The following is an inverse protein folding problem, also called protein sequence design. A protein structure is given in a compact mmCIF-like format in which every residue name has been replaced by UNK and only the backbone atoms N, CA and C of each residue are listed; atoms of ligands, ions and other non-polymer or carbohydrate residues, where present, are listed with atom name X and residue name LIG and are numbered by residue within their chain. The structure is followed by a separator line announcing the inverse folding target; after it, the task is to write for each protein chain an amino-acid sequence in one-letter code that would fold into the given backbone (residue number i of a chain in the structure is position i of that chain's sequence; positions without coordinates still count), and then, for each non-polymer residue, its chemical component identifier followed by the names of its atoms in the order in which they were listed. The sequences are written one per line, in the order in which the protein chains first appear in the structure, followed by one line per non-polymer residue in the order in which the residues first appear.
data_IF_148784531714
#
_entry.id   IF_148784531714
#
_cell.length_a   1.000
_cell.length_b   1.000
_cell.length_c   1.000
_cell.angle_alpha   90.00
_cell.angle_beta   90.00
_cell.angle_gamma   90.00
#
_symmetry.space_group_name_H-M   'P 1'
#
loop_
_entity.id
_entity.type
_entity.pdbx_description
1 polymer ?
#
# COMPACT_ATOMS: atom_id res chain seq x y z
N UNK A 1 5.02 -17.81 -4.30
CA UNK A 1 6.05 -16.62 -4.07
C UNK A 1 5.94 -15.72 -5.36
N UNK A 2 5.35 -14.82 -5.04
CA UNK A 2 5.30 -13.85 -6.49
C UNK A 2 5.78 -12.99 -6.92
N UNK A 3 7.41 -12.79 -5.98
CA UNK A 3 8.24 -12.31 -6.77
C UNK A 3 9.32 -13.18 -7.54
N UNK A 4 9.76 -12.73 -8.48
CA UNK A 4 10.71 -14.07 -9.61
C UNK A 4 12.05 -13.84 -8.63
N UNK A 5 12.90 -14.72 -8.93
CA UNK A 5 14.36 -14.29 -8.49
C UNK A 5 15.00 -13.91 -9.47
N UNK A 6 15.15 -12.25 -9.23
CA UNK A 6 16.03 -11.46 -10.03
C UNK A 6 17.28 -10.87 -8.97
N UNK A 7 18.49 -10.79 -9.56
CA UNK A 7 19.65 -9.95 -9.27
C UNK A 7 19.73 -8.51 -9.24
N UNK A 8 18.74 -7.45 -9.16
CA UNK A 8 18.88 -6.68 -9.01
C UNK A 8 19.58 -5.59 -8.28
N UNK A 9 20.25 -5.16 -9.51
CA UNK A 9 21.58 -4.04 -8.40
C UNK A 9 21.09 -2.82 -7.79
N UNK A 10 20.23 -2.52 -6.76
CA UNK A 10 20.29 -1.09 -5.94
C UNK A 10 21.35 -0.71 -5.75
N UNK A 11 21.50 0.45 -5.95
CA UNK A 11 22.75 1.36 -5.87
C UNK A 11 22.58 1.72 -4.23
N UNK A 12 22.19 0.97 -3.25
CA UNK A 12 22.29 0.99 -1.97
C UNK A 12 22.85 -0.43 -1.28
N UNK A 13 21.24 -0.99 -1.33
CA UNK A 13 21.30 -2.12 -0.98
C UNK A 13 20.01 -3.18 -1.25
N UNK A 14 20.80 -4.36 -2.14
CA UNK A 14 20.15 -5.22 -3.18
C UNK A 14 18.96 -5.79 -1.96
N UNK A 15 18.77 -6.25 -0.88
CA UNK A 15 17.97 -6.67 0.18
C UNK A 15 16.42 -6.15 0.19
N UNK A 16 16.77 -4.78 -0.40
CA UNK A 16 15.50 -4.36 0.15
C UNK A 16 14.89 -4.11 -1.52
N UNK A 17 15.02 -5.13 -2.66
CA UNK A 17 14.88 -4.63 -3.91
C UNK A 17 12.94 -5.33 -4.09
N UNK A 18 13.05 -7.06 -3.28
CA UNK A 18 11.53 -7.23 -3.16
C UNK A 18 10.17 -5.93 -2.58
N UNK A 19 10.87 -5.45 -1.97
CA UNK A 19 9.73 -4.43 -0.95
C UNK A 19 10.12 -3.68 -1.85
N UNK A 20 10.73 -2.98 -2.44
CA UNK A 20 10.06 -1.39 -3.91
C UNK A 20 9.31 -1.81 -4.75
N UNK A 21 8.98 -3.50 -5.41
CA UNK A 21 8.43 -3.99 -6.16
C UNK A 21 7.16 -4.19 -5.60
N UNK A 22 7.09 -5.16 -4.55
CA UNK A 22 5.93 -5.25 -4.18
C UNK A 22 4.82 -4.38 -3.73
N UNK A 23 5.57 -2.98 -3.13
CA UNK A 23 4.80 -1.43 -3.00
C UNK A 23 4.42 -1.23 -3.95
N UNK A 24 5.06 -1.42 -4.86
CA UNK A 24 4.28 -0.48 -6.22
C UNK A 24 3.55 -1.59 -6.68
N UNK A 25 3.47 -2.72 -6.73
CA UNK A 25 2.45 -3.79 -7.39
C UNK A 25 1.05 -3.08 -6.71
N UNK A 26 1.74 -3.27 -5.45
CA UNK A 26 -0.04 -3.20 -4.66
C UNK A 26 -0.41 -1.54 -4.26
N UNK A 27 0.56 -0.15 -4.53
CA UNK A 27 0.17 0.81 -4.16
C UNK A 27 -0.09 1.59 -3.22
N UNK A 28 1.12 2.40 -2.70
CA UNK A 28 0.96 2.75 -1.20
C UNK A 28 -0.44 3.99 -0.43
N UNK A 29 -1.49 4.51 -1.90
CA UNK A 29 -2.66 4.25 -1.35
C UNK A 29 -4.19 4.23 -2.05
N UNK A 30 -4.91 4.27 -1.69
CA UNK A 30 -6.22 3.68 -1.96
C UNK A 30 -7.27 4.66 -1.91
N UNK A 31 -8.51 5.00 -2.57
CA UNK A 31 -9.65 5.66 -2.56
C UNK A 31 -10.47 4.80 -2.52
N UNK A 32 -11.48 5.32 -1.13
CA UNK A 32 -12.93 4.68 -0.65
C UNK A 32 -14.10 5.36 -0.78
N UNK A 33 -14.98 4.90 -1.58
CA UNK A 33 -15.95 6.28 -1.44
C UNK A 33 -16.48 6.12 0.37
N UNK A 34 -17.04 7.24 0.70
CA UNK A 34 -17.74 7.39 1.93
C UNK A 34 -18.81 7.99 2.07
N UNK A 35 -19.83 7.49 2.47
CA UNK A 35 -21.47 8.17 2.62
C UNK A 35 -21.90 7.80 3.54
N UNK A 36 -23.00 8.91 4.02
CA UNK A 36 -23.90 8.24 5.51
C UNK A 36 -23.39 8.05 6.48
N UNK A 37 -21.41 8.91 6.69
CA UNK A 37 -21.24 8.59 8.26
C UNK A 37 -20.15 7.26 8.09
N UNK A 38 -20.05 6.45 6.76
CA UNK A 38 -19.38 4.71 6.94
C UNK A 38 -18.55 4.77 5.15
N UNK A 39 -17.55 4.52 5.85
CA UNK A 39 -16.40 3.80 4.33
C UNK A 39 -17.65 2.69 3.62
N UNK A 40 -17.72 2.92 2.34
CA UNK A 40 -18.55 1.68 1.75
C UNK A 40 -17.24 0.84 1.24
N UNK A 41 -17.14 -0.13 1.58
CA UNK A 41 -16.56 -1.71 1.67
C UNK A 41 -17.55 -2.27 1.54
N UNK A 42 -17.12 -3.44 0.54
CA UNK A 42 -18.03 -4.75 0.60
C UNK A 42 -18.01 -5.85 1.86
N UNK A 43 -19.00 -6.65 2.49
CA UNK A 43 -19.33 -7.74 3.18
C UNK A 43 -17.73 -8.05 3.59
N UNK A 44 -16.89 -8.39 2.06
CA UNK A 44 -15.14 -9.18 2.50
C UNK A 44 -13.81 -8.03 2.66
N UNK A 45 -14.57 -7.08 2.18
CA UNK A 45 -13.39 -5.80 2.36
C UNK A 45 -12.60 -5.03 3.34
N UNK A 46 -11.53 -5.25 3.57
CA UNK A 46 -10.78 -4.71 4.64
C UNK A 46 -9.66 -3.75 4.11
N UNK A 47 -9.42 -2.67 4.97
CA UNK A 47 -7.84 -1.93 4.83
C UNK A 47 -7.23 -2.37 5.43
N UNK A 48 -6.04 -2.95 5.10
CA UNK A 48 -4.73 -3.40 5.55
C UNK A 48 -3.41 -2.64 5.51
N UNK A 49 -2.78 -2.41 6.43
CA UNK A 49 -1.56 -1.96 6.17
C UNK A 49 -0.46 -2.77 5.79
N UNK A 50 0.21 -3.00 5.04
CA UNK A 50 1.23 -4.25 4.59
C UNK A 50 2.65 -3.66 5.42
N UNK A 51 3.08 -3.80 5.94
CA UNK A 51 4.78 -4.04 6.36
C UNK A 51 5.35 -5.06 5.62
N UNK A 52 6.35 -4.29 4.76
CA UNK A 52 7.44 -5.12 4.13
C UNK A 52 8.73 -4.92 4.90
N UNK A 53 8.80 -3.82 5.42
CA UNK A 53 10.52 -3.46 5.73
C UNK A 53 10.48 -2.69 7.64
N UNK A 54 9.67 -3.76 8.27
CA UNK A 54 9.50 -3.94 9.83
C UNK A 54 11.06 -4.58 10.99
N UNK A 55 10.75 -4.30 11.94
CA UNK A 55 10.17 -3.25 12.53
C UNK A 55 10.03 -1.88 12.40
N UNK A 56 9.53 -0.54 12.28
CA UNK A 56 9.64 0.60 12.14
C UNK A 56 8.21 1.27 12.28
N UNK A 57 8.29 2.52 12.71
CA UNK A 57 7.12 3.13 13.05
C UNK A 57 6.35 3.54 11.64
N UNK A 58 5.69 3.47 11.01
CA UNK A 58 4.64 4.01 9.82
C UNK A 58 3.71 5.24 10.58
N UNK A 59 3.38 6.27 9.47
CA UNK A 59 2.59 7.07 9.54
C UNK A 59 1.50 6.83 8.47
N UNK A 60 0.49 6.98 8.62
CA UNK A 60 -1.01 6.68 7.23
C UNK A 60 -1.95 8.15 7.67
N UNK A 61 -1.60 8.44 6.23
CA UNK A 61 -2.24 9.90 5.88
C UNK A 61 -3.47 9.80 5.57
N UNK A 62 -4.63 10.56 5.79
CA UNK A 62 -5.71 10.50 5.23
C UNK A 62 -6.50 11.73 5.18
N UNK A 63 -7.21 11.97 3.82
CA UNK A 63 -7.72 13.06 3.39
C UNK A 63 -9.09 12.75 2.89
N UNK A 64 -9.54 13.68 3.02
CA UNK A 64 -11.59 13.54 2.18
C UNK A 64 -11.92 14.74 1.16
N UNK A 65 -11.71 14.19 0.33
CA UNK A 65 -11.98 15.20 -1.08
C UNK A 65 -13.27 14.88 -1.27
N UNK A 66 -14.23 15.99 -1.80
CA UNK A 66 -15.50 15.93 -2.00
C UNK A 66 -15.00 16.19 -3.66
N UNK A 67 -15.83 15.02 -4.37
CA UNK A 67 -15.99 14.51 -5.69
C UNK A 67 -16.71 15.60 -6.34
N UNK A 68 -16.79 17.13 -6.98
CA UNK A 68 -17.62 17.69 -7.68
C UNK A 68 -17.79 16.69 -8.80
N UNK A 69 -18.54 16.70 -9.77
CA UNK A 69 -18.82 16.35 -11.20
C UNK A 69 -18.53 17.77 -11.81
#
# INVERSE_FOLDING_TARGET
RILPQMSYRHPHDPSHTPDHILSSIIGPSLTIPYSSGRLLLGTWQRIILVELDGPRQRTVHISCVEQSH
#
